data_IF_730514687576
#
_entry.id   IF_730514687576
#
_cell.length_a   1.000
_cell.length_b   1.000
_cell.length_c   1.000
_cell.angle_alpha   90.00
_cell.angle_beta   90.00
_cell.angle_gamma   90.00
#
_symmetry.space_group_name_H-M   'P 1'
#
loop_
_entity.id
_entity.type
_entity.pdbx_description
1 polymer ?
#
# COMPACT_ATOMS: atom_id res chain seq x y z
N UNK A 1 -2.05 -2.88 -13.26
CA UNK A 1 -2.42 -1.48 -12.85
C UNK A 1 -3.50 -1.75 -11.73
N UNK A 2 -3.52 -1.19 -10.83
CA UNK A 2 -3.93 -0.83 -9.07
C UNK A 2 -4.73 0.36 -9.03
N UNK A 3 -5.39 0.06 -8.08
CA UNK A 3 -6.04 1.54 -7.12
C UNK A 3 -5.31 1.09 -5.67
N UNK A 4 -4.92 2.60 -5.59
CA UNK A 4 -3.80 2.74 -4.11
C UNK A 4 -4.69 4.17 -3.48
N UNK A 5 -5.21 4.01 -2.35
CA UNK A 5 -5.29 5.34 -1.26
C UNK A 5 -4.63 5.32 -0.77
N UNK A 6 -4.07 6.14 0.13
CA UNK A 6 -2.95 6.67 1.14
C UNK A 6 -3.41 7.85 1.86
N UNK A 7 -4.15 7.48 3.34
CA UNK A 7 -4.70 8.05 4.32
C UNK A 7 -3.52 8.30 5.34
N UNK A 8 -3.47 9.90 5.72
CA UNK A 8 -2.07 10.24 6.32
C UNK A 8 -3.02 11.08 7.06
N UNK A 9 -1.73 11.21 8.05
CA UNK A 9 -2.27 12.34 9.60
C UNK A 9 -2.30 13.59 8.93
N UNK A 10 -3.25 14.60 8.93
CA UNK A 10 -3.75 15.84 8.15
C UNK A 10 -2.47 16.84 8.47
N UNK A 11 -1.80 16.93 9.32
CA UNK A 11 -0.05 17.94 9.15
C UNK A 11 0.86 17.42 8.15
N UNK A 12 0.63 16.09 7.67
CA UNK A 12 1.46 14.96 6.70
C UNK A 12 1.11 15.31 5.44
N UNK A 13 -0.54 15.34 5.80
CA UNK A 13 -1.41 15.25 4.26
C UNK A 13 -1.29 16.48 3.48
N UNK A 14 -1.49 17.56 4.45
CA UNK A 14 -1.52 19.01 3.85
C UNK A 14 -0.49 19.72 3.45
N UNK A 15 0.87 18.69 3.70
CA UNK A 15 1.72 19.12 2.81
C UNK A 15 2.20 18.12 1.49
N UNK A 16 1.58 16.99 1.71
CA UNK A 16 1.93 15.71 0.75
C UNK A 16 1.06 16.13 -0.59
N UNK A 17 0.02 16.57 -0.43
CA UNK A 17 -0.91 17.36 -1.28
C UNK A 17 -0.54 18.31 -2.65
N UNK A 18 0.31 18.96 -1.43
CA UNK A 18 1.46 20.12 -2.55
C UNK A 18 2.23 19.55 -3.52
N UNK A 19 2.40 18.28 -3.36
CA UNK A 19 3.46 17.85 -3.98
C UNK A 19 2.81 17.24 -5.37
N UNK A 20 3.27 16.85 -6.48
CA UNK A 20 3.11 15.94 -7.88
C UNK A 20 3.22 14.70 -7.43
N UNK A 21 2.38 14.02 -7.14
CA UNK A 21 2.84 12.57 -6.52
C UNK A 21 2.67 11.12 -7.95
N UNK A 22 2.48 12.18 -9.33
CA UNK A 22 2.48 11.57 -10.40
C UNK A 22 4.43 11.24 -10.88
N UNK A 23 4.92 12.55 -10.23
CA UNK A 23 6.53 12.69 -10.71
C UNK A 23 7.55 12.17 -9.57
N UNK A 24 6.96 12.19 -8.37
CA UNK A 24 7.57 12.00 -6.93
C UNK A 24 6.55 11.23 -5.91
N UNK A 25 7.29 10.11 -5.90
CA UNK A 25 6.34 8.63 -4.75
C UNK A 25 5.74 9.81 -3.27
N UNK A 26 5.00 9.05 -3.14
CA UNK A 26 4.79 9.54 -1.66
C UNK A 26 6.05 8.93 -0.66
N UNK A 27 6.95 8.02 -0.60
CA UNK A 27 7.72 7.37 0.43
C UNK A 27 8.74 8.90 0.14
N UNK A 28 9.03 9.24 -1.30
CA UNK A 28 10.18 10.22 -1.41
C UNK A 28 9.67 11.64 -0.81
N UNK A 29 8.34 12.06 -0.84
CA UNK A 29 7.62 13.42 -0.08
C UNK A 29 7.79 13.28 0.94
N UNK A 30 7.40 12.08 1.75
CA UNK A 30 7.57 11.74 3.38
C UNK A 30 9.05 12.09 3.82
N UNK A 31 10.08 11.01 3.15
CA UNK A 31 11.54 11.84 3.21
C UNK A 31 12.28 12.77 3.19
N UNK A 32 12.26 13.34 1.85
CA UNK A 32 12.76 14.24 1.18
C UNK A 32 12.30 15.52 1.55
N UNK A 33 11.29 15.86 1.61
CA UNK A 33 10.33 17.40 1.89
C UNK A 33 10.10 17.41 3.33
N UNK A 34 9.93 16.16 3.86
CA UNK A 34 9.05 16.26 5.18
C UNK A 34 9.88 15.71 5.98
N UNK A 35 11.29 14.99 6.37
CA UNK A 35 12.55 14.42 6.91
C UNK A 35 11.37 12.84 7.66
N UNK A 36 10.76 12.68 7.42
CA UNK A 36 9.89 11.77 7.84
C UNK A 36 10.17 9.94 7.16
N UNK A 37 11.31 9.42 7.82
CA UNK A 37 11.79 7.87 7.73
C UNK A 37 11.08 6.90 8.23
N UNK A 38 10.23 6.77 6.89
CA UNK A 38 9.40 5.12 7.27
C UNK A 38 10.66 4.15 7.42
N UNK A 39 10.00 3.44 8.33
CA UNK A 39 11.28 2.62 9.44
C UNK A 39 10.78 0.86 9.04
N UNK A 40 9.47 0.52 9.41
CA UNK A 40 8.84 -0.35 8.93
C UNK A 40 6.96 -0.08 8.65
N UNK A 41 6.89 -1.30 7.89
CA UNK A 41 5.23 -1.79 7.88
C UNK A 41 4.98 -2.86 8.40
N UNK A 42 3.57 -2.76 8.45
CA UNK A 42 2.91 -3.98 8.65
C UNK A 42 1.80 -4.13 7.66
N UNK A 43 1.34 -4.82 6.92
CA UNK A 43 0.93 -5.19 5.76
C UNK A 43 0.15 -6.30 5.93
N UNK A 44 -1.34 -6.43 5.39
CA UNK A 44 -2.25 -7.93 5.09
C UNK A 44 -2.76 -7.84 3.90
N UNK A 45 -2.82 -8.87 3.01
CA UNK A 45 -3.36 -9.10 2.07
C UNK A 45 -4.05 -10.04 1.81
N UNK A 46 -5.36 -10.04 1.50
CA UNK A 46 -6.27 -10.31 1.57
C UNK A 46 -7.21 -10.86 -0.12
N UNK A 47 -7.69 -11.79 -0.21
CA UNK A 47 -8.70 -12.19 -1.40
C UNK A 47 -9.86 -11.58 -0.86
N UNK A 48 -10.52 -10.81 -1.82
CA UNK A 48 -11.85 -9.85 -1.96
C UNK A 48 -11.96 -9.77 -3.01
N UNK A 49 -13.87 -9.46 -3.39
CA UNK A 49 -14.59 -9.29 -4.86
C UNK A 49 -14.27 -7.88 -4.64
N UNK A 50 -14.48 -7.06 -5.75
CA UNK A 50 -14.29 -5.64 -5.62
C UNK A 50 -15.91 -4.93 -6.26
N UNK A 51 -15.88 -4.17 -5.08
CA UNK A 51 -17.00 -3.24 -5.01
C UNK A 51 -17.18 -2.05 -5.88
N UNK A 52 -18.38 -1.60 -6.65
CA UNK A 52 -18.60 -1.32 -7.52
C UNK A 52 -17.44 0.24 -7.88
N UNK A 53 -17.09 0.88 -6.90
CA UNK A 53 -16.78 1.95 -6.64
C UNK A 53 -15.59 1.60 -7.31
N UNK A 54 -14.73 0.61 -6.31
CA UNK A 54 -13.39 0.18 -6.41
C UNK A 54 -12.85 -0.40 -8.05
N UNK A 55 -14.01 -1.03 -8.79
CA UNK A 55 -13.93 -1.50 -9.59
C UNK A 55 -14.31 -0.51 -11.11
N UNK A 56 -14.95 0.23 -11.13
CA UNK A 56 -15.02 1.20 -12.11
C UNK A 56 -13.96 1.94 -12.09
N UNK A 57 -13.59 3.10 -10.70
CA UNK A 57 -12.01 3.09 -11.02
C UNK A 57 -10.89 2.40 -11.55
N UNK A 58 -11.07 0.95 -11.87
CA UNK A 58 -10.16 0.06 -12.19
C UNK A 58 -10.36 -0.09 -13.34
N UNK A 59 -11.34 -0.24 -14.16
CA UNK A 59 -11.76 -0.37 -15.27
C UNK A 59 -12.62 -1.88 -15.44
N UNK A 60 -13.26 -2.67 -14.68
CA UNK A 60 -13.36 -3.97 -14.61
C UNK A 60 -14.96 -4.16 -13.99
N UNK A 61 -15.37 -5.41 -13.56
CA UNK A 61 -16.62 -5.52 -13.28
C UNK A 61 -16.67 -5.66 -11.90
N UNK A 62 -17.99 -5.08 -11.40
CA UNK A 62 -18.23 -5.12 -9.77
C UNK A 62 -18.14 -6.65 -9.42
N UNK A 63 -17.76 -7.55 -8.23
CA UNK A 63 -17.80 -8.87 -7.89
C UNK A 63 -16.72 -9.48 -8.71
N UNK A 64 -15.68 -8.90 -8.79
CA UNK A 64 -14.07 -9.58 -9.70
C UNK A 64 -13.39 -10.03 -9.17
N UNK A 65 -13.05 -11.14 -8.47
CA UNK A 65 -12.01 -11.28 -7.44
C UNK A 65 -11.13 -10.55 -7.84
N UNK A 66 -10.45 -10.17 -6.63
CA UNK A 66 -9.03 -9.64 -6.74
C UNK A 66 -8.25 -9.64 -4.92
N UNK A 67 -7.35 -8.72 -4.94
CA UNK A 67 -6.32 -8.91 -3.95
C UNK A 67 -6.79 -7.23 -3.53
N UNK A 68 -6.76 -7.51 -1.89
CA UNK A 68 -6.80 -6.17 -1.17
C UNK A 68 -5.51 -5.85 -0.24
N UNK A 69 -4.47 -5.38 -0.14
CA UNK A 69 -3.66 -4.52 0.75
C UNK A 69 -4.09 -3.77 1.62
N UNK A 70 -4.02 -4.20 3.17
CA UNK A 70 -4.02 -2.79 3.81
C UNK A 70 -2.68 -2.77 4.36
N UNK A 71 -2.33 -1.59 4.81
CA UNK A 71 -0.66 -1.65 4.70
C UNK A 71 -0.55 -0.19 5.72
N UNK A 72 -0.03 -0.33 7.05
CA UNK A 72 0.32 0.78 8.24
C UNK A 72 1.98 0.85 7.98
N UNK A 73 2.19 1.88 7.69
CA UNK A 73 4.06 2.46 7.64
C UNK A 73 4.15 3.06 8.71
N UNK A 74 5.49 2.60 9.44
CA UNK A 74 5.74 3.27 10.42
C UNK A 74 6.93 4.40 10.72
N UNK A 75 7.17 5.47 11.36
CA UNK A 75 8.20 5.79 11.58
C UNK A 75 9.46 5.02 12.44
N UNK A 76 10.60 5.64 12.99
CA UNK A 76 11.58 5.24 13.58
C UNK A 76 10.97 5.31 15.24
N UNK A 77 9.84 6.01 15.70
CA UNK A 77 9.32 6.11 17.53
C UNK A 77 8.41 5.27 17.12
N UNK A 78 7.44 4.39 16.47
CA UNK A 78 6.66 3.80 16.26
C UNK A 78 5.65 4.75 15.34
N UNK A 79 5.26 5.78 15.24
CA UNK A 79 4.22 6.52 14.77
C UNK A 79 3.80 6.28 13.08
N UNK A 80 2.25 5.53 13.33
CA UNK A 80 1.74 5.33 12.14
C UNK A 80 1.58 6.73 11.19
N UNK A 81 2.02 6.55 9.89
CA UNK A 81 2.93 7.63 9.17
C UNK A 81 1.84 7.80 8.04
N UNK A 82 1.37 6.28 7.24
CA UNK A 82 0.50 6.17 6.47
C UNK A 82 -0.18 4.97 6.23
N UNK A 83 -1.25 4.97 6.27
CA UNK A 83 -2.43 3.89 5.54
C UNK A 83 -3.01 3.45 4.41
N UNK A 84 -2.21 2.89 3.89
CA UNK A 84 -2.54 2.09 2.35
C UNK A 84 -3.40 1.12 1.84
N UNK A 85 -4.30 1.38 1.50
CA UNK A 85 -5.55 0.44 1.39
C UNK A 85 -5.24 0.33 -0.74
N UNK A 86 -4.76 -0.80 -0.96
CA UNK A 86 -4.64 -1.14 -2.47
C UNK A 86 -5.55 -2.21 -2.88
N UNK A 87 -6.54 -2.33 -4.01
CA UNK A 87 -7.00 -3.04 -4.83
C UNK A 87 -6.13 -3.41 -6.32
N UNK A 88 -5.85 -4.16 -6.09
CA UNK A 88 -5.40 -5.24 -7.49
C UNK A 88 -6.11 -6.41 -8.16
N UNK A 89 -6.69 -6.08 -9.11
CA UNK A 89 -7.46 -7.02 -9.78
C UNK A 89 -6.71 -8.50 -10.06
N UNK A 90 -7.64 -9.59 -9.91
CA UNK A 90 -6.84 -10.67 -9.33
C UNK A 90 -5.72 -11.46 -10.83
N UNK A 91 -6.37 -11.15 -11.52
CA UNK A 91 -5.64 -11.58 -13.51
C UNK A 91 -4.10 -11.10 -13.23
N UNK A 92 -4.21 -9.42 -12.58
CA UNK A 92 -3.21 -8.74 -12.53
C UNK A 92 -1.97 -8.79 -11.40
N UNK A 93 -2.17 -9.82 -10.59
CA UNK A 93 -1.21 -9.80 -9.75
C UNK A 93 -0.60 -11.09 -9.21
N UNK A 94 0.43 -11.41 -8.89
CA UNK A 94 1.08 -12.70 -8.45
C UNK A 94 2.31 -12.21 -7.19
N UNK A 95 2.22 -13.04 -6.13
CA UNK A 95 3.12 -13.44 -5.49
C UNK A 95 3.84 -14.07 -5.48
N UNK A 96 5.36 -14.27 -5.37
CA UNK A 96 6.21 -15.70 -5.42
C UNK A 96 6.98 -15.63 -3.96
N UNK A 97 6.91 -16.52 -3.54
CA UNK A 97 7.75 -16.09 -2.21
C UNK A 97 8.87 -18.03 -2.46
N UNK A 98 10.52 -17.77 -2.40
CA UNK A 98 11.24 -18.87 -2.18
C UNK A 98 10.99 -19.00 -0.79
N UNK A 99 11.16 -20.46 -0.68
CA UNK A 99 10.99 -20.64 0.92
C UNK A 99 12.29 -21.52 1.48
N UNK A 100 13.65 -21.38 2.29
CA UNK A 100 14.45 -22.31 2.36
C UNK A 100 14.35 -22.27 4.13
N UNK A 101 14.38 -23.94 3.96
CA UNK A 101 14.56 -24.67 5.10
C UNK A 101 15.67 -24.84 5.83
N UNK A 102 16.43 -24.63 6.79
CA UNK A 102 17.22 -25.23 7.45
C UNK A 102 16.88 -26.49 8.22
N UNK A 103 17.99 -28.02 7.45
CA UNK A 103 17.45 -28.90 8.06
C UNK A 103 17.65 -28.71 9.37
N UNK A 104 16.39 -29.65 10.16
CA UNK A 104 16.45 -30.22 11.47
C UNK A 104 17.51 -30.64 11.61
N UNK A 105 18.46 -29.92 12.90
CA UNK A 105 20.19 -30.41 13.33
C UNK A 105 19.35 -31.41 14.40
N UNK A 106 19.61 -32.51 14.18
CA UNK A 106 19.44 -34.07 14.88
C UNK A 106 20.21 -33.97 15.74
#
# INVERSE_FOLDING_TARGET
MSLQRSFLPSPIGDEVVRADLALTPLHQVLEFKLGVVITHARETVSAVRLGRREARDLGCRAGEPAFESERVSFNATGAPIVFDRVFIPGDRFRITRELHYEGASA
#
